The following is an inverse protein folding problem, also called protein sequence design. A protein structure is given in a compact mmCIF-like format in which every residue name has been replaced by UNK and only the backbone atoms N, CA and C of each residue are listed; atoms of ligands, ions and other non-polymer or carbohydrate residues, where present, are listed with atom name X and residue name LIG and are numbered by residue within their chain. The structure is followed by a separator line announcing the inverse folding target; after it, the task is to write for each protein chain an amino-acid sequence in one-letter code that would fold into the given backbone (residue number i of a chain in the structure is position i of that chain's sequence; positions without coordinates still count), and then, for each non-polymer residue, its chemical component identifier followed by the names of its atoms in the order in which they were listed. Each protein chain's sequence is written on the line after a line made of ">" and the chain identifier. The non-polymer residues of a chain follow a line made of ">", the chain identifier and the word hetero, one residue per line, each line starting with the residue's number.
data_IF_224502291808
#
_entry.id   IF_224502291808
#
_cell.length_a   1.000
_cell.length_b   1.000
_cell.length_c   1.000
_cell.angle_alpha   90.00
_cell.angle_beta   90.00
_cell.angle_gamma   90.00
#
_symmetry.space_group_name_H-M   'P 1'
#
loop_
_entity.id
_entity.type
_entity.pdbx_description
1 polymer ?
#
# COMPACT_ATOMS: atom_id res chain seq x y z
N UNK A 1 -1.06 37.72 -17.97
CA UNK A 1 -1.29 36.45 -18.90
C UNK A 1 -1.76 36.54 -19.95
N UNK A 2 -1.95 37.53 -20.32
CA UNK A 2 -3.23 37.59 -21.28
C UNK A 2 -2.64 36.89 -22.98
N UNK A 3 -1.80 36.75 -23.24
CA UNK A 3 -1.18 35.25 -24.43
C UNK A 3 -0.36 34.58 -23.36
N UNK A 4 -0.89 34.09 -22.80
CA UNK A 4 -0.26 32.53 -22.00
C UNK A 4 -1.17 31.39 -22.75
N UNK A 5 -0.25 30.46 -23.57
CA UNK A 5 -0.49 29.21 -24.74
C UNK A 5 -0.18 28.20 -23.09
N UNK A 6 -1.57 27.36 -23.16
CA UNK A 6 -1.40 26.28 -21.76
C UNK A 6 -1.33 25.31 -22.17
N UNK A 7 0.11 24.45 -22.14
CA UNK A 7 0.64 23.28 -23.27
C UNK A 7 0.29 21.87 -22.06
N UNK A 8 0.15 22.22 -21.20
CA UNK A 8 -0.54 21.59 -19.85
C UNK A 8 -1.14 21.70 -18.65
N UNK A 9 -2.29 21.46 -18.48
CA UNK A 9 -2.60 21.50 -16.92
C UNK A 9 -2.18 20.66 -15.46
N UNK A 10 -1.78 20.98 -14.88
CA UNK A 10 -0.93 19.75 -13.68
C UNK A 10 -1.33 20.41 -12.11
N UNK A 11 -1.46 19.64 -11.52
CA UNK A 11 -1.21 20.38 -9.89
C UNK A 11 -0.14 19.81 -9.81
N UNK A 12 0.70 20.92 -9.46
CA UNK A 12 1.92 20.88 -8.57
C UNK A 12 2.15 20.98 -7.31
N UNK A 13 2.36 19.34 -6.93
CA UNK A 13 2.61 18.86 -5.79
C UNK A 13 4.26 19.16 -5.60
N UNK A 14 4.76 19.54 -4.30
CA UNK A 14 5.94 19.57 -3.82
C UNK A 14 6.09 19.12 -2.27
N UNK A 15 6.12 17.38 -2.81
CA UNK A 15 5.92 16.58 -1.41
C UNK A 15 7.41 15.73 -1.61
N UNK A 16 7.87 16.23 -0.36
CA UNK A 16 9.70 15.20 0.21
C UNK A 16 8.98 13.51 0.13
N UNK A 17 9.43 12.93 0.01
CA UNK A 17 9.00 11.47 -0.05
C UNK A 17 10.73 10.67 -0.19
N UNK A 18 11.08 9.79 0.53
CA UNK A 18 12.05 9.01 0.85
C UNK A 18 11.82 8.00 -1.07
N UNK A 19 13.09 7.69 -1.30
CA UNK A 19 13.49 6.59 -2.40
C UNK A 19 13.26 5.09 -1.35
N UNK A 20 12.25 4.36 -0.77
CA UNK A 20 11.95 3.94 -0.04
C UNK A 20 12.10 2.38 -0.85
N UNK A 21 12.11 1.92 -2.13
CA UNK A 21 12.12 0.91 -2.66
C UNK A 21 13.40 0.28 -1.85
N UNK A 22 14.33 -0.34 -1.42
CA UNK A 22 14.91 -1.10 -0.98
C UNK A 22 15.61 -0.71 0.44
N UNK A 23 14.83 0.48 0.73
CA UNK A 23 15.16 1.21 2.17
C UNK A 23 14.28 0.64 2.96
N UNK A 24 12.69 0.42 2.71
CA UNK A 24 12.08 0.24 3.95
C UNK A 24 11.54 -1.54 3.34
N UNK A 25 11.03 -2.38 4.71
CA UNK A 25 10.87 -3.53 4.31
C UNK A 25 9.02 -3.37 3.90
N UNK A 26 8.20 -4.36 3.54
CA UNK A 26 7.04 -4.44 3.86
C UNK A 26 6.25 -4.07 4.63
N UNK A 27 6.93 -3.93 6.19
CA UNK A 27 6.55 -3.52 6.93
C UNK A 27 6.43 -2.19 7.76
N UNK A 28 7.09 -1.09 6.95
CA UNK A 28 7.63 0.66 6.63
C UNK A 28 8.96 0.28 7.79
N UNK A 29 9.69 -0.92 8.13
CA UNK A 29 10.82 -0.58 8.84
C UNK A 29 12.27 -0.57 7.82
N UNK A 30 12.90 0.33 8.67
CA UNK A 30 14.53 0.57 8.12
C UNK A 30 14.99 -0.69 7.50
N UNK A 31 15.78 -0.83 6.28
CA UNK A 31 16.52 -2.19 6.20
C UNK A 31 17.45 -1.61 7.08
N UNK A 32 18.48 -3.06 8.04
CA UNK A 32 19.38 -3.21 8.85
C UNK A 32 19.19 -2.02 9.96
N UNK A 33 18.12 -1.65 10.52
CA UNK A 33 17.48 -1.19 11.78
C UNK A 33 16.94 -1.89 12.55
N UNK A 34 16.32 -1.75 14.01
CA UNK A 34 15.55 -2.84 14.55
C UNK A 34 14.49 -2.18 14.63
N UNK A 35 14.52 -0.49 15.07
CA UNK A 35 13.43 -0.09 15.49
C UNK A 35 12.80 1.59 14.84
N UNK A 36 13.43 1.71 13.64
CA UNK A 36 13.23 2.59 12.81
C UNK A 36 12.28 2.34 11.75
N UNK A 37 11.09 2.82 11.82
CA UNK A 37 9.82 2.86 10.93
C UNK A 37 9.57 4.61 10.16
N UNK A 38 9.11 4.18 8.97
CA UNK A 38 8.35 5.17 8.58
C UNK A 38 7.14 4.81 7.79
N UNK A 39 6.06 5.97 8.24
CA UNK A 39 4.88 5.83 7.24
C UNK A 39 4.37 7.13 6.37
N UNK A 40 3.23 6.89 5.82
CA UNK A 40 2.20 7.85 5.61
C UNK A 40 2.87 8.60 4.48
N UNK A 41 2.81 9.73 3.89
CA UNK A 41 3.54 10.60 3.07
C UNK A 41 5.12 10.44 2.13
N UNK A 42 5.70 10.37 3.32
CA UNK A 42 7.01 10.41 3.46
C UNK A 42 7.66 9.29 3.03
N UNK A 43 6.76 7.72 2.99
CA UNK A 43 7.20 6.73 2.28
C UNK A 43 7.00 6.50 0.78
N UNK A 44 6.28 7.44 -0.16
CA UNK A 44 5.56 7.42 -1.51
C UNK A 44 4.34 6.59 -1.05
N UNK A 45 3.82 6.67 -0.39
CA UNK A 45 2.27 6.35 0.09
C UNK A 45 0.97 7.73 0.12
N UNK A 46 0.29 7.56 -0.67
CA UNK A 46 -0.18 9.06 -1.56
C UNK A 46 -1.94 8.86 -0.97
N UNK A 47 -2.36 9.27 -0.31
CA UNK A 47 -4.22 9.28 0.35
C UNK A 47 -4.33 9.14 2.06
N UNK A 48 -4.90 10.24 2.31
CA UNK A 48 -5.18 9.73 3.71
C UNK A 48 -5.37 8.37 4.15
N UNK A 49 -6.37 7.85 3.62
CA UNK A 49 -6.80 6.38 4.00
C UNK A 49 -5.38 5.57 3.39
N UNK A 50 -4.43 6.08 2.52
CA UNK A 50 -3.48 4.52 2.51
C UNK A 50 -2.00 5.04 3.61
N UNK A 51 -2.33 6.56 4.18
CA UNK A 51 -1.42 7.00 4.96
C UNK A 51 -1.77 6.96 6.13
N UNK A 52 -2.89 6.24 6.59
CA UNK A 52 -3.67 5.69 8.23
C UNK A 52 -3.09 4.24 8.02
N UNK A 53 -3.24 3.90 6.82
CA UNK A 53 -2.90 2.24 7.19
C UNK A 53 -1.23 2.03 6.51
N UNK A 54 -1.08 2.38 6.17
CA UNK A 54 0.61 2.67 6.57
C UNK A 54 1.09 2.72 7.98
N UNK A 55 0.60 3.40 8.81
CA UNK A 55 0.53 4.19 9.92
C UNK A 55 0.48 2.65 10.81
N UNK A 56 -0.50 2.12 10.64
CA UNK A 56 -1.28 1.04 11.61
C UNK A 56 -0.33 -0.33 11.02
N UNK A 57 0.37 -0.49 10.11
CA UNK A 57 1.18 -1.60 9.44
C UNK A 57 2.64 -1.22 10.53
N UNK A 58 2.96 -0.36 10.53
CA UNK A 58 4.73 0.36 10.77
C UNK A 58 3.96 0.15 12.52
N UNK A 59 3.01 0.63 13.14
CA UNK A 59 2.76 0.75 14.85
C UNK A 59 2.66 -0.66 15.03
N UNK A 60 2.23 -1.19 14.57
CA UNK A 60 1.41 -3.00 14.48
C UNK A 60 3.23 -3.80 14.92
N UNK A 61 3.54 -3.57 14.26
CA UNK A 61 5.35 -3.98 13.43
C UNK A 61 6.19 -3.33 14.42
N UNK A 62 5.83 -2.24 15.08
CA UNK A 62 6.86 -1.62 15.66
C UNK A 62 6.55 -2.32 17.35
N UNK A 63 5.45 -2.77 17.89
CA UNK A 63 4.77 -3.44 19.15
C UNK A 63 5.05 -4.80 19.16
N UNK A 64 5.06 -5.50 17.90
CA UNK A 64 5.23 -7.34 17.60
C UNK A 64 6.29 -7.61 16.92
N UNK A 65 7.29 -6.85 16.52
CA UNK A 65 8.80 -6.97 16.28
C UNK A 65 9.02 -7.46 15.08
N UNK A 66 8.21 -6.56 13.98
CA UNK A 66 8.51 -6.90 12.71
C UNK A 66 7.79 -8.05 12.02
N UNK A 67 6.38 -8.71 12.54
CA UNK A 67 5.97 -9.89 12.48
C UNK A 67 5.27 -9.99 11.50
N UNK A 68 4.19 -9.20 11.33
CA UNK A 68 2.97 -8.54 10.79
C UNK A 68 3.39 -8.45 9.43
N UNK A 69 3.37 -8.78 8.14
CA UNK A 69 3.67 -8.48 6.99
C UNK A 69 1.97 -8.76 6.25
N UNK A 70 1.45 -8.07 6.04
CA UNK A 70 0.00 -8.03 5.02
C UNK A 70 0.14 -8.63 3.53
N UNK A 71 -0.56 -10.02 3.34
CA UNK A 71 -0.83 -9.86 1.65
C UNK A 71 -0.58 -9.13 0.41
N UNK A 72 -0.02 -9.80 -0.50
CA UNK A 72 -0.25 -8.75 -1.27
C UNK A 72 -1.44 -8.34 -2.28
N UNK A 73 -2.33 -9.36 -1.84
CA UNK A 73 -3.50 -9.93 -2.64
C UNK A 73 -4.53 -8.61 -1.85
N UNK A 74 -4.00 -7.90 -0.70
CA UNK A 74 -5.13 -6.69 0.08
C UNK A 74 -4.47 -5.72 -0.33
N UNK A 75 -5.01 -4.76 -0.35
CA UNK A 75 -5.29 -3.65 -0.82
C UNK A 75 -3.87 -2.29 0.20
N UNK A 76 -3.69 -2.85 2.19
CA UNK A 76 -2.82 -2.37 2.64
C UNK A 76 -1.65 -3.03 2.43
N UNK A 77 -1.45 -4.49 2.07
CA UNK A 77 -0.01 -5.69 1.41
C UNK A 77 0.42 -4.96 0.18
N UNK A 78 -0.70 -4.61 -0.69
CA UNK A 78 -0.02 -4.55 -1.91
C UNK A 78 0.59 -3.58 -2.39
N UNK A 79 -0.17 -2.35 -1.60
CA UNK A 79 0.69 -1.04 -1.14
C UNK A 79 1.93 -1.18 -0.44
N UNK A 80 2.10 -2.11 0.50
CA UNK A 80 3.14 -1.80 1.21
C UNK A 80 4.62 -2.48 0.30
N UNK A 81 3.97 -3.72 -0.14
CA UNK A 81 5.14 -4.08 -1.05
C UNK A 81 5.66 -3.72 -2.47
N UNK A 82 4.56 -2.59 -2.68
CA UNK A 82 4.90 -1.27 -3.85
C UNK A 82 6.22 -0.74 -3.65
N UNK A 83 5.76 0.25 -1.82
CA UNK A 83 7.35 1.08 -1.75
C UNK A 83 8.33 0.25 -1.24
N UNK A 84 8.17 -0.95 -0.73
CA UNK A 84 9.04 -1.70 0.00
C UNK A 84 9.74 -3.00 -1.03
N UNK A 85 9.72 -2.59 -2.68
CA UNK A 85 10.55 -3.41 -3.90
C UNK A 85 11.27 -2.95 -4.81
N UNK A 86 12.58 -3.40 -4.05
CA UNK A 86 13.54 -3.22 -4.66
C UNK A 86 14.50 -3.14 -6.17
N UNK A 87 13.16 -3.83 -6.57
CA UNK A 87 13.31 -3.95 -8.57
C UNK A 87 13.03 -2.62 -8.94
N UNK A 88 12.17 -1.76 -7.99
CA UNK A 88 11.63 -0.65 -8.81
C UNK A 88 12.05 0.50 -8.97
N UNK A 89 12.81 1.61 -9.69
CA UNK A 89 13.78 1.65 -10.21
C UNK A 89 13.44 2.94 -10.67
N UNK A 90 12.18 3.58 -10.90
CA UNK A 90 11.86 4.85 -11.16
C UNK A 90 10.44 4.95 -10.34
N UNK A 91 10.90 4.96 -8.93
CA UNK A 91 9.60 5.11 -7.71
C UNK A 91 9.01 6.48 -7.87
N UNK A 92 7.49 6.01 -7.85
CA UNK A 92 6.59 7.51 -7.88
C UNK A 92 5.92 7.26 -6.94
N UNK A 93 5.76 8.31 -5.98
CA UNK A 93 4.53 8.22 -4.91
C UNK A 93 2.89 7.40 -5.59
N UNK A 94 2.18 6.84 -5.09
CA UNK A 94 0.53 6.11 -5.41
C UNK A 94 0.43 5.73 -4.70
N UNK A 95 -1.13 6.41 -4.77
CA UNK A 95 -2.43 5.49 -4.32
C UNK A 95 -2.49 3.81 -4.71
N UNK A 96 -3.06 3.46 -3.36
CA UNK A 96 -3.40 2.03 -3.93
C UNK A 96 -4.29 1.93 -5.07
N UNK A 97 -4.21 1.07 -5.95
CA UNK A 97 -5.19 0.46 -7.07
C UNK A 97 -5.37 -0.70 -7.25
N UNK A 98 -5.83 -1.00 -8.40
CA UNK A 98 -6.54 -2.59 -8.80
C UNK A 98 -4.85 -2.95 -9.58
N UNK A 99 -4.02 -2.11 -10.18
CA UNK A 99 -2.80 -2.71 -10.87
C UNK A 99 -1.56 -3.06 -9.98
N UNK A 100 -1.65 -2.50 -9.18
CA UNK A 100 -0.62 -3.38 -7.56
C UNK A 100 -1.57 -4.75 -6.67
N UNK A 101 -2.67 -5.17 -7.07
CA UNK A 101 -2.61 -5.96 -6.80
C UNK A 101 -2.30 -7.17 -7.58
N UNK A 102 -1.74 -8.24 -7.43
CA UNK A 102 -1.64 -9.80 -8.09
C UNK A 102 -2.40 -10.26 -8.99
N UNK A 103 -2.19 -10.44 -10.33
CA UNK A 103 -3.26 -10.85 -11.08
C UNK A 103 -4.08 -12.28 -10.39
N UNK A 104 -5.67 -12.33 -11.13
CA UNK A 104 -6.44 -13.50 -10.30
C UNK A 104 -5.24 -14.70 -11.13
N UNK A 105 -5.95 -15.66 -10.36
CA UNK A 105 -5.77 -16.89 -10.66
C UNK A 105 -6.61 -17.84 -11.40
N UNK A 106 -5.89 -17.85 -12.58
CA UNK A 106 -6.80 -18.41 -13.84
C UNK A 106 -7.25 -17.41 -14.48
N UNK A 107 -8.55 -17.70 -15.69
CA UNK A 107 -9.17 -16.66 -16.46
C UNK A 107 -10.37 -15.99 -16.17
N UNK A 108 -10.47 -14.77 -15.64
CA UNK A 108 -11.52 -13.96 -15.09
C UNK A 108 -11.56 -12.88 -16.13
N UNK A 109 -12.58 -12.67 -16.60
CA UNK A 109 -13.49 -11.84 -17.49
C UNK A 109 -13.17 -10.55 -17.25
N UNK A 110 -12.68 -9.52 -18.42
CA UNK A 110 -12.65 -8.44 -18.33
C UNK A 110 -13.46 -7.72 -17.67
N UNK A 111 -14.38 -7.30 -17.25
CA UNK A 111 -15.43 -6.77 -16.71
C UNK A 111 -15.70 -7.20 -15.48
N UNK A 112 -14.82 -8.72 -15.16
CA UNK A 112 -15.41 -9.31 -13.60
C UNK A 112 -13.97 -8.89 -12.53
N UNK A 113 -13.36 -8.65 -13.52
CA UNK A 113 -11.70 -8.54 -13.07
C UNK A 113 -11.95 -8.22 -11.35
N UNK A 114 -12.26 -6.48 -11.91
CA UNK A 114 -12.51 -5.39 -10.41
C UNK A 114 -12.77 -6.23 -9.37
N UNK A 115 -14.37 -6.61 -9.54
CA UNK A 115 -14.78 -7.37 -8.66
C UNK A 115 -14.74 -8.43 -8.19
N UNK A 116 -13.78 -9.27 -8.65
CA UNK A 116 -13.27 -10.72 -8.15
C UNK A 116 -11.84 -9.84 -7.24
N UNK A 117 -11.23 -9.34 -8.07
CA UNK A 117 -9.56 -8.75 -7.03
C UNK A 117 -10.09 -8.19 -6.07
N UNK A 118 -11.25 -7.47 -5.64
CA UNK A 118 -11.82 -6.70 -5.02
C UNK A 118 -11.99 -7.86 -3.87
N UNK A 119 -13.06 -8.89 -3.76
CA UNK A 119 -13.61 -9.73 -3.02
C UNK A 119 -12.55 -10.50 -2.78
N UNK A 120 -11.50 -10.78 -4.08
CA UNK A 120 -10.57 -11.70 -2.98
C UNK A 120 -9.54 -10.96 -1.99
N UNK A 121 -9.33 -9.81 -1.99
CA UNK A 121 -8.97 -8.46 -1.28
C UNK A 121 -9.26 -9.09 0.32
N UNK A 122 -10.69 -8.49 -0.13
CA UNK A 122 -11.09 -8.30 1.40
C UNK A 122 -11.23 -9.94 2.10
N UNK A 123 -11.99 -10.89 1.52
CA UNK A 123 -11.21 -11.68 1.98
C UNK A 123 -10.14 -12.56 2.57
N UNK A 124 -8.89 -12.09 1.73
CA UNK A 124 -7.57 -12.47 2.28
C UNK A 124 -6.93 -11.40 3.63
N UNK A 125 -7.71 -10.36 3.57
CA UNK A 125 -7.84 -9.44 5.01
C UNK A 125 -8.71 -10.58 5.87
N UNK A 126 -9.45 -10.51 5.97
CA UNK A 126 -10.46 -10.87 6.88
C UNK A 126 -9.49 -12.83 7.11
N UNK A 127 -8.73 -13.63 6.97
CA UNK A 127 -7.94 -14.65 6.77
C UNK A 127 -7.11 -14.54 7.75
N UNK A 128 -5.98 -13.17 7.30
CA UNK A 128 -4.96 -12.77 7.73
C UNK A 128 -5.29 -12.24 9.30
N UNK A 129 -6.29 -11.43 9.32
CA UNK A 129 -6.58 -10.74 10.36
C UNK A 129 -7.18 -11.68 11.58
N UNK A 130 -8.10 -12.74 11.32
CA UNK A 130 -7.94 -13.81 12.19
C UNK A 130 -6.55 -14.54 12.19
N UNK A 131 -6.09 -15.14 11.79
CA UNK A 131 -4.71 -16.00 12.00
C UNK A 131 -3.93 -14.79 13.07
N UNK A 132 -3.70 -13.88 12.80
CA UNK A 132 -2.87 -12.53 13.30
C UNK A 132 -3.57 -12.06 14.83
N UNK A 133 -4.39 -12.82 14.84
CA UNK A 133 -5.68 -11.79 16.63
C UNK A 133 -5.61 -10.57 16.07
N UNK A 134 -5.68 -10.01 14.96
CA UNK A 134 -5.85 -8.58 14.90
C UNK A 134 -7.59 -7.86 14.19
N UNK A 135 -8.08 -7.02 15.52
CA UNK A 135 -9.26 -6.80 15.29
C UNK A 135 -9.70 -6.67 14.13
N UNK A 136 -10.77 -7.17 13.39
CA UNK A 136 -11.30 -6.99 12.09
C UNK A 136 -13.13 -6.76 12.45
N UNK A 137 -13.56 -5.78 11.69
CA UNK A 137 -15.07 -5.65 11.79
C UNK A 137 -15.46 -5.87 10.45
N UNK A 138 -16.27 -6.24 10.30
CA UNK A 138 -16.85 -6.91 8.28
C UNK A 138 -17.45 -5.88 8.42
N UNK A 139 -17.47 -5.08 6.99
CA UNK A 139 -18.41 -3.72 6.51
C UNK A 139 -19.88 -4.07 6.51
N UNK A 140 -20.35 -5.51 6.51
CA UNK A 140 -21.39 -5.87 6.71
C UNK A 140 -21.98 -6.27 7.55
N UNK A 141 -21.75 -5.86 8.74
CA UNK A 141 -22.41 -5.38 10.22
C UNK A 141 -22.46 -6.61 10.94
N UNK A 142 -22.11 -8.08 10.79
CA UNK A 142 -22.57 -9.28 11.39
C UNK A 142 -21.44 -10.08 11.99
#
# INVERSE_FOLDING_TARGET
>A
LENAEFVRYGVMHRNTFLNSPGLLTSTYRVHDTKDLYFAGQITGVEGYIESASSGFVAGLNAVTGDKICFPAETAIGSLAHYVSNPQITDFQPMNVNFGLLPPPEGRVKKKERKEYLASRALKKLEEFCHQNQIPFFSPSGE
#
